data_IF_133489951548
#
_entry.id   IF_133489951548
#
_cell.length_a   1.000
_cell.length_b   1.000
_cell.length_c   1.000
_cell.angle_alpha   90.00
_cell.angle_beta   90.00
_cell.angle_gamma   90.00
#
_symmetry.space_group_name_H-M   'P 1'
#
loop_
_entity.id
_entity.type
_entity.pdbx_description
1 polymer ?
#
# COMPACT_ATOMS: atom_id res chain seq x y z
N UNK A 1 -23.61 9.67 -23.46
CA UNK A 1 -22.90 8.82 -24.03
C UNK A 1 -20.82 9.62 -24.01
N UNK A 2 -20.98 11.21 -23.80
CA UNK A 2 -19.69 11.31 -23.78
C UNK A 2 -18.40 10.97 -22.62
N UNK A 3 -19.66 10.71 -21.41
CA UNK A 3 -18.72 10.38 -20.09
C UNK A 3 -17.98 9.14 -20.08
N UNK A 4 -18.33 7.92 -20.74
CA UNK A 4 -17.67 6.83 -20.87
C UNK A 4 -16.42 6.62 -21.65
N UNK A 5 -16.25 7.48 -22.53
CA UNK A 5 -14.59 7.86 -23.57
C UNK A 5 -13.82 8.16 -22.64
N UNK A 6 -13.91 9.69 -22.03
CA UNK A 6 -13.56 10.43 -21.23
C UNK A 6 -13.15 9.46 -19.99
N UNK A 7 -13.59 8.53 -19.02
CA UNK A 7 -13.22 8.27 -18.01
C UNK A 7 -12.42 7.16 -17.56
N UNK A 8 -12.30 6.51 -19.56
CA UNK A 8 -10.95 4.99 -20.04
C UNK A 8 -10.07 5.16 -19.99
N UNK A 9 -9.31 6.74 -20.17
CA UNK A 9 -8.28 7.38 -20.32
C UNK A 9 -7.74 8.13 -18.76
N UNK A 10 -8.39 8.28 -18.31
CA UNK A 10 -7.89 8.58 -17.08
C UNK A 10 -7.61 7.75 -15.51
N UNK A 11 -7.91 6.74 -15.58
CA UNK A 11 -8.08 5.48 -14.48
C UNK A 11 -6.74 4.61 -14.24
N UNK A 12 -5.98 5.28 -13.13
CA UNK A 12 -4.89 4.60 -12.32
C UNK A 12 -4.99 4.47 -11.21
N UNK A 13 -5.14 2.88 -11.43
CA UNK A 13 -5.96 1.89 -10.39
C UNK A 13 -4.49 1.51 -9.88
N UNK A 14 -4.36 1.66 -8.44
CA UNK A 14 -3.28 1.10 -8.08
C UNK A 14 -4.10 0.02 -6.89
N UNK A 15 -3.58 -1.00 -7.28
CA UNK A 15 -3.53 -2.53 -6.01
C UNK A 15 -2.74 -2.95 -5.11
N UNK A 16 -3.04 -2.69 -3.91
CA UNK A 16 -1.87 -2.74 -3.25
C UNK A 16 -2.42 -3.93 -1.81
N UNK A 17 -1.74 -5.00 -2.01
CA UNK A 17 -1.72 -5.98 -0.98
C UNK A 17 -0.65 -6.23 -0.42
N UNK A 18 -1.33 -6.02 1.28
CA UNK A 18 -0.06 -6.58 2.58
C UNK A 18 -0.52 -7.15 3.62
N UNK A 19 0.50 -7.68 3.93
CA UNK A 19 0.68 -8.46 5.31
C UNK A 19 2.33 -7.56 6.35
N UNK A 20 2.98 -8.19 7.23
CA UNK A 20 3.90 -8.14 7.76
C UNK A 20 5.03 -8.71 6.75
N UNK A 21 4.65 -9.68 6.33
CA UNK A 21 5.90 -10.72 5.73
C UNK A 21 6.00 -10.05 4.03
N UNK A 22 4.70 -9.58 3.43
CA UNK A 22 5.24 -9.09 2.26
C UNK A 22 4.39 -8.05 1.48
N UNK A 23 4.72 -7.11 1.00
CA UNK A 23 3.56 -6.12 0.36
C UNK A 23 3.62 -6.59 -1.31
N UNK A 24 2.63 -6.36 -2.12
CA UNK A 24 2.44 -6.42 -3.40
C UNK A 24 1.88 -4.58 -4.05
N UNK A 25 2.37 -4.39 -4.98
CA UNK A 25 2.06 -2.81 -5.61
C UNK A 25 2.08 -3.32 -7.01
N UNK A 26 0.03 -3.14 -7.70
CA UNK A 26 0.09 -3.51 -8.81
C UNK A 26 -0.36 -2.38 -9.58
N UNK A 27 0.19 -1.93 -10.57
CA UNK A 27 -0.40 -0.84 -11.39
C UNK A 27 -1.75 -1.37 -12.42
N UNK A 28 -2.63 -1.65 -12.23
CA UNK A 28 -3.90 -2.56 -12.83
C UNK A 28 -3.61 -2.37 -14.18
N UNK A 29 -3.67 -0.97 -14.74
CA UNK A 29 -3.88 -0.40 -16.31
C UNK A 29 -3.08 -1.56 -17.17
N UNK A 30 -1.59 -1.46 -16.89
CA UNK A 30 -0.39 -2.12 -17.24
C UNK A 30 -0.04 -3.16 -17.04
N UNK A 31 -0.82 -3.79 -15.68
CA UNK A 31 -0.32 -4.75 -15.17
C UNK A 31 1.08 -4.98 -14.79
N UNK A 32 1.82 -3.95 -14.32
CA UNK A 32 3.14 -4.00 -13.75
C UNK A 32 2.86 -4.09 -12.03
N UNK A 33 3.52 -4.92 -11.45
CA UNK A 33 3.29 -5.78 -10.45
C UNK A 33 4.90 -5.71 -9.76
N UNK A 34 5.19 -4.66 -8.82
CA UNK A 34 6.11 -5.37 -7.34
C UNK A 34 5.97 -5.91 -6.45
N UNK A 35 6.15 -7.10 -5.79
CA UNK A 35 6.22 -7.47 -4.57
C UNK A 35 7.81 -7.72 -3.63
N UNK A 36 7.19 -7.47 -2.73
CA UNK A 36 8.85 -7.34 -2.07
C UNK A 36 8.29 -7.44 -0.16
N UNK A 37 9.33 -7.23 0.41
CA UNK A 37 9.30 -7.12 1.78
C UNK A 37 9.09 -5.75 2.38
N UNK A 38 7.90 -5.45 3.17
CA UNK A 38 7.76 -4.25 3.96
C UNK A 38 8.52 -3.82 5.08
N UNK A 39 9.83 -4.10 5.01
CA UNK A 39 11.22 -3.62 5.83
C UNK A 39 11.45 -2.36 5.40
N UNK A 40 12.16 -1.57 6.22
CA UNK A 40 12.81 -0.32 6.18
C UNK A 40 13.63 -0.13 7.17
N UNK A 41 14.80 0.41 6.38
CA UNK A 41 16.16 0.75 7.41
C UNK A 41 16.28 2.30 7.60
N UNK A 42 16.49 2.99 9.20
CA UNK A 42 16.88 4.68 9.18
C UNK A 42 18.96 3.90 9.58
N UNK A 43 19.10 5.09 9.20
CA UNK A 43 20.73 5.22 9.48
C UNK A 43 20.54 6.64 9.67
N UNK A 44 21.66 7.01 10.85
CA UNK A 44 21.62 8.09 10.94
C UNK A 44 23.22 8.66 10.28
N UNK A 45 22.95 9.63 9.95
CA UNK A 45 23.73 10.70 8.63
C UNK A 45 24.99 11.21 9.66
N UNK A 46 25.68 11.88 8.97
CA UNK A 46 26.59 12.15 9.64
C UNK A 46 25.96 13.82 11.11
N UNK A 47 25.31 14.07 10.61
CA UNK A 47 24.32 15.18 11.07
C UNK A 47 23.46 15.01 12.74
N UNK A 48 23.64 13.54 12.26
CA UNK A 48 22.76 13.05 13.22
C UNK A 48 21.06 12.81 12.94
N UNK A 49 21.03 13.21 12.29
CA UNK A 49 19.42 13.52 11.36
C UNK A 49 19.08 11.31 11.15
N UNK A 50 17.85 11.11 11.28
CA UNK A 50 17.15 9.78 10.25
C UNK A 50 16.92 9.71 9.16
N UNK A 51 17.54 9.61 8.08
CA UNK A 51 17.58 8.86 6.92
C UNK A 51 17.06 7.83 6.67
N UNK A 52 16.08 7.17 5.69
CA UNK A 52 16.17 6.58 4.57
C UNK A 52 17.22 5.38 4.30
N UNK A 53 17.90 4.34 4.18
CA UNK A 53 18.94 3.89 4.45
C UNK A 53 18.64 2.73 3.03
N UNK A 54 17.62 1.96 3.40
CA UNK A 54 17.13 0.93 2.39
C UNK A 54 15.81 0.62 2.97
N UNK A 55 15.24 -0.15 1.56
CA UNK A 55 13.47 -0.24 1.86
C UNK A 55 13.57 -1.57 0.96
N UNK A 56 12.64 -2.63 1.42
CA UNK A 56 12.34 -4.24 0.80
C UNK A 56 13.65 -5.05 1.30
N UNK A 57 13.51 -6.37 0.58
CA UNK A 57 14.16 -7.40 0.81
C UNK A 57 16.01 -6.47 1.32
N UNK A 58 16.41 -6.04 0.13
CA UNK A 58 17.59 -5.50 0.38
C UNK A 58 17.91 -4.74 2.14
N UNK A 59 16.80 -4.61 2.50
CA UNK A 59 17.19 -4.72 4.15
C UNK A 59 18.38 -5.70 4.69
N UNK A 60 17.85 -6.83 4.52
CA UNK A 60 18.04 -8.17 5.21
C UNK A 60 19.96 -8.51 4.96
N UNK A 61 19.95 -8.06 3.80
CA UNK A 61 21.58 -7.79 2.80
C UNK A 61 22.66 -6.69 3.98
N UNK A 62 21.96 -5.84 4.67
CA UNK A 62 22.83 -4.60 5.15
C UNK A 62 23.42 -5.22 6.32
N UNK A 63 25.16 -4.70 6.32
CA UNK A 63 26.30 -5.14 7.24
C UNK A 63 25.44 -4.92 8.41
N UNK A 64 26.05 -5.90 9.70
CA UNK A 64 25.69 -5.32 11.06
C UNK A 64 26.27 -4.00 11.55
N UNK A 65 25.33 -3.16 11.54
CA UNK A 65 26.02 -1.93 11.71
C UNK A 65 24.87 -1.07 12.72
N UNK A 66 25.46 -0.74 13.82
CA UNK A 66 24.35 -0.65 15.06
C UNK A 66 23.85 1.07 14.95
N UNK A 67 24.19 1.93 13.87
CA UNK A 67 23.96 3.07 13.63
C UNK A 67 22.72 2.83 12.53
N UNK A 68 22.12 1.65 11.96
CA UNK A 68 21.28 1.24 11.18
C UNK A 68 20.09 0.56 12.47
N UNK A 69 18.44 0.90 12.18
CA UNK A 69 17.54 0.28 12.58
C UNK A 69 16.81 -0.21 11.82
N UNK A 70 16.46 -1.21 11.70
CA UNK A 70 15.60 -1.94 10.99
C UNK A 70 14.18 -1.82 11.67
N UNK A 71 12.63 -1.23 10.71
CA UNK A 71 11.28 -1.18 11.22
C UNK A 71 10.43 -1.99 9.95
N UNK A 72 9.22 -2.22 10.53
CA UNK A 72 8.20 -2.53 9.23
C UNK A 72 7.06 -2.01 9.95
N UNK A 73 6.57 -1.17 9.41
CA UNK A 73 5.31 -0.65 9.56
C UNK A 73 3.86 -1.50 10.05
N UNK A 74 3.89 -2.79 9.03
CA UNK A 74 2.41 -3.58 9.43
C UNK A 74 2.81 -4.85 10.02
N UNK A 75 3.91 -4.99 10.81
CA UNK A 75 4.31 -5.71 11.92
C UNK A 75 3.58 -5.74 13.20
N UNK A 76 2.75 -5.88 13.58
CA UNK A 76 1.75 -6.16 14.65
C UNK A 76 0.50 -7.55 14.69
N UNK A 77 1.00 -7.83 15.74
CA UNK A 77 -0.28 -9.18 16.13
C UNK A 77 -1.57 -9.03 15.57
N UNK A 78 -1.98 -7.98 15.94
CA UNK A 78 -3.86 -7.79 16.10
C UNK A 78 -4.17 -6.36 15.31
N UNK A 79 -2.66 -5.54 14.34
CA UNK A 79 -3.48 -4.79 13.62
C UNK A 79 -2.95 -4.07 12.33
N UNK A 80 -3.39 -3.99 11.57
CA UNK A 80 -2.74 -3.75 10.23
C UNK A 80 -1.91 -2.82 10.24
N UNK A 81 -1.67 -1.73 10.50
CA UNK A 81 -0.55 -0.83 10.76
C UNK A 81 0.04 -0.40 12.57
N UNK A 82 1.09 -0.81 12.44
CA UNK A 82 1.54 -0.75 13.88
C UNK A 82 2.32 0.52 13.93
N UNK A 83 3.07 1.23 12.81
CA UNK A 83 3.62 2.35 13.22
C UNK A 83 3.43 3.17 11.27
N UNK A 84 2.70 4.49 11.61
CA UNK A 84 1.98 4.96 10.48
C UNK A 84 2.77 5.42 9.54
N UNK A 85 4.01 6.25 10.29
CA UNK A 85 5.44 6.64 9.37
C UNK A 85 5.88 6.04 8.36
N UNK A 86 6.87 5.07 9.07
CA UNK A 86 7.10 3.85 8.61
C UNK A 86 6.20 3.06 7.32
N UNK A 87 4.68 2.63 7.63
CA UNK A 87 4.17 2.91 6.56
C UNK A 87 3.64 3.78 5.16
N UNK A 88 3.82 4.08 5.66
CA UNK A 88 3.31 5.75 4.95
C UNK A 88 4.77 5.72 3.96
N UNK A 89 5.94 5.91 4.50
CA UNK A 89 7.12 5.80 3.32
C UNK A 89 7.50 4.45 2.88
N UNK A 90 7.12 3.39 3.16
CA UNK A 90 7.11 2.28 2.81
C UNK A 90 6.12 2.07 1.68
N UNK A 91 5.02 2.26 1.63
CA UNK A 91 4.00 2.56 0.14
C UNK A 91 4.56 3.68 -0.60
N UNK A 92 4.98 4.83 -0.19
CA UNK A 92 5.50 5.55 -1.49
C UNK A 92 6.27 4.95 -1.68
N UNK A 93 7.52 4.12 -1.27
CA UNK A 93 8.26 3.66 -1.68
C UNK A 93 7.89 2.67 -3.12
N UNK A 94 7.41 1.57 -3.00
CA UNK A 94 6.93 0.75 -3.66
C UNK A 94 5.93 1.28 -4.56
N UNK A 95 4.83 2.16 -4.09
CA UNK A 95 4.15 3.08 -5.54
C UNK A 95 4.93 3.64 -6.23
N UNK A 96 5.91 4.15 -6.08
CA UNK A 96 6.93 4.85 -6.77
C UNK A 96 7.23 4.27 -7.87
N UNK A 97 8.14 2.78 -7.18
CA UNK A 97 8.48 1.81 -8.22
C UNK A 97 7.70 0.81 -9.25
N UNK A 98 6.21 0.80 -8.75
CA UNK A 98 5.26 0.43 -9.80
C UNK A 98 4.76 0.92 -11.07
N UNK A 99 5.06 2.28 -10.28
CA UNK A 99 3.88 3.52 -11.52
C UNK A 99 4.75 4.56 -11.77
N UNK A 100 5.27 4.97 -13.05
CA UNK A 100 5.90 6.04 -13.63
C UNK A 100 5.24 7.11 -12.99
N UNK A 101 6.44 8.12 -13.35
CA UNK A 101 5.95 9.67 -12.18
C UNK A 101 4.62 10.08 -12.58
N UNK A 102 4.29 10.20 -14.24
CA UNK A 102 3.29 10.93 -14.62
C UNK A 102 2.12 10.60 -14.46
N UNK A 103 1.81 9.05 -14.26
CA UNK A 103 0.50 7.82 -13.47
C UNK A 103 0.63 8.18 -12.22
N UNK A 104 1.46 9.15 -11.47
CA UNK A 104 1.13 9.16 -9.57
C UNK A 104 -0.12 10.01 -9.03
N UNK A 105 -0.01 11.42 -10.33
CA UNK A 105 -1.29 12.26 -10.08
C UNK A 105 -2.33 11.16 -9.88
N UNK A 106 -2.72 11.60 -8.34
CA UNK A 106 -4.25 11.45 -7.69
C UNK A 106 -5.01 9.84 -8.29
N UNK A 107 -4.47 8.68 -7.81
CA UNK A 107 -4.36 7.44 -8.20
C UNK A 107 -6.00 7.12 -7.59
N UNK A 108 -6.27 6.41 -8.05
CA UNK A 108 -7.45 5.44 -7.01
C UNK A 108 -6.41 3.88 -6.22
N UNK A 109 -6.48 4.25 -5.18
CA UNK A 109 -5.81 3.11 -4.76
C UNK A 109 -7.19 1.91 -4.01
N UNK A 110 -6.93 0.70 -4.14
CA UNK A 110 -7.33 -0.37 -3.78
C UNK A 110 -6.72 -0.83 -2.28
N UNK A 111 -6.89 -0.74 -1.45
CA UNK A 111 -5.81 -1.96 -0.03
C UNK A 111 -6.43 -2.76 0.28
N UNK A 112 -5.49 -3.83 0.43
CA UNK A 112 -6.28 -5.01 0.37
C UNK A 112 -5.29 -5.86 1.83
N UNK A 113 -5.18 -5.61 2.80
CA UNK A 113 -4.80 -6.03 3.86
C UNK A 113 -5.12 -7.23 3.98
N UNK A 114 -3.97 -8.07 4.08
CA UNK A 114 -3.61 -9.83 3.32
C UNK A 114 -4.17 -10.36 5.37
N UNK A 115 -3.74 -9.59 6.35
CA UNK A 115 -3.50 -10.46 7.53
C UNK A 115 -5.01 -10.75 8.42
N UNK A 116 -4.54 -11.64 8.85
CA UNK A 116 -5.75 -12.48 9.21
C UNK A 116 -6.34 -11.98 10.84
N UNK A 117 -7.31 -11.31 10.71
CA UNK A 117 -7.38 -10.61 12.03
C UNK A 117 -8.75 -11.58 12.74
N UNK A 118 -8.60 -11.85 13.70
CA UNK A 118 -10.09 -12.37 14.73
C UNK A 118 -10.85 -11.48 14.42
N UNK A 119 -11.76 -11.77 14.46
CA UNK A 119 -12.78 -10.92 14.34
C UNK A 119 -13.35 -10.07 13.07
N UNK A 120 -11.87 -10.23 12.01
CA UNK A 120 -12.42 -8.96 10.75
C UNK A 120 -11.33 -7.77 11.01
N UNK A 121 -11.84 -7.02 10.30
CA UNK A 121 -11.77 -5.54 10.14
C UNK A 121 -11.60 -4.79 10.79
N UNK A 122 -11.56 -4.21 11.33
CA UNK A 122 -12.10 -3.40 12.36
C UNK A 122 -12.63 -1.93 11.72
N UNK A 123 -13.55 -0.82 12.31
CA UNK A 123 -13.62 0.27 11.87
C UNK A 123 -12.35 1.30 11.71
N UNK A 124 -11.88 1.39 13.07
CA UNK A 124 -10.60 1.85 13.16
C UNK A 124 -9.47 1.48 12.34
N UNK A 125 -9.52 0.85 12.08
CA UNK A 125 -8.34 0.28 11.47
C UNK A 125 -8.24 0.50 9.72
N UNK A 126 -9.86 0.17 9.62
CA UNK A 126 -10.55 0.71 7.98
C UNK A 126 -9.71 2.08 7.74
N UNK A 127 -10.11 2.83 8.76
CA UNK A 127 -10.22 4.28 8.58
C UNK A 127 -8.68 4.56 8.51
N UNK A 128 -7.63 3.95 9.87
CA UNK A 128 -6.21 4.29 9.66
C UNK A 128 -6.11 3.91 8.37
N UNK A 129 -6.50 2.46 8.02
CA UNK A 129 -5.64 2.28 6.31
C UNK A 129 -5.80 3.58 4.87
N UNK A 130 -7.51 3.67 5.09
CA UNK A 130 -8.00 5.10 4.31
C UNK A 130 -6.86 6.15 4.06
N UNK A 131 -7.06 6.46 5.78
CA UNK A 131 -5.87 7.55 6.00
C UNK A 131 -4.47 7.17 5.72
N UNK A 132 -4.01 6.52 5.65
CA UNK A 132 -2.38 6.37 5.22
C UNK A 132 -2.82 6.19 3.70
N UNK A 133 -3.55 5.53 2.82
CA UNK A 133 -3.54 5.91 1.41
C UNK A 133 -3.90 7.32 0.72
N UNK A 134 -4.78 7.94 1.68
CA UNK A 134 -4.63 9.38 1.28
C UNK A 134 -3.58 10.11 1.48
N UNK A 135 -2.83 10.05 2.57
CA UNK A 135 -1.47 10.99 2.89
C UNK A 135 -0.55 10.02 1.10
N UNK A 136 -0.66 8.74 0.90
CA UNK A 136 0.11 8.55 -0.27
C UNK A 136 -0.37 9.15 -1.37
N UNK A 137 -1.60 10.07 -1.76
CA UNK A 137 -1.91 10.39 -2.27
C UNK A 137 -3.05 10.08 -3.45
N UNK A 138 -3.73 8.88 -2.72
CA UNK A 138 -5.00 8.98 -3.16
C UNK A 138 -6.04 9.71 -3.55
N UNK A 139 -6.40 9.64 -4.62
CA UNK A 139 -7.98 10.86 -5.01
C UNK A 139 -8.89 10.02 -3.82
N UNK A 140 -9.33 8.54 -4.23
CA UNK A 140 -10.10 7.58 -3.64
C UNK A 140 -9.35 6.28 -3.44
N UNK A 141 -9.49 5.95 -2.12
CA UNK A 141 -9.17 4.87 -1.15
C UNK A 141 -10.55 3.47 -1.24
N UNK A 142 -10.33 2.72 -1.30
CA UNK A 142 -11.22 1.48 -1.22
C UNK A 142 -10.21 0.40 -0.45
N UNK A 143 -10.97 -0.16 0.25
CA UNK A 143 -10.58 -0.83 1.27
C UNK A 143 -11.16 -2.48 1.42
N UNK A 144 -10.52 -3.20 0.96
CA UNK A 144 -10.96 -4.66 0.52
C UNK A 144 -10.20 -5.43 1.29
N UNK A 145 -11.26 -6.82 2.11
CA UNK A 145 -10.86 -7.74 2.64
C UNK A 145 -11.34 -9.11 2.45
N UNK A 146 -11.98 -8.95 0.84
CA UNK A 146 -12.29 -10.38 0.06
C UNK A 146 -11.76 -11.47 -0.31
N UNK A 147 -12.24 -12.13 -1.52
CA UNK A 147 -10.92 -12.73 -2.22
C UNK A 147 -10.29 -11.91 -3.20
N UNK A 148 -9.06 -12.04 -3.60
CA UNK A 148 -7.96 -11.79 -4.63
C UNK A 148 -9.29 -11.24 -5.95
N UNK A 149 -9.27 -9.88 -6.44
CA UNK A 149 -10.01 -9.00 -7.38
C UNK A 149 -9.05 -9.20 -8.78
N UNK A 150 -10.42 -9.46 -9.65
CA UNK A 150 -9.35 -9.75 -11.38
C UNK A 150 -9.83 -8.67 -11.59
N UNK A 151 -8.47 -8.16 -12.94
CA UNK A 151 -8.46 -6.77 -13.21
C UNK A 151 -9.21 -6.17 -14.08
N UNK A 152 -10.10 -7.30 -13.84
CA UNK A 152 -11.62 -6.60 -14.68
C UNK A 152 -12.51 -5.76 -14.04
N UNK A 153 -12.32 -6.89 -12.66
CA UNK A 153 -13.44 -6.04 -11.20
C UNK A 153 -12.46 -4.36 -10.92
N UNK A 154 -11.28 -4.55 -10.72
CA UNK A 154 -10.24 -3.80 -10.31
C UNK A 154 -11.12 -1.70 -11.23
N UNK A 155 -10.51 -2.32 -13.05
CA UNK A 155 -10.90 -1.15 -13.55
C UNK A 155 -12.29 -0.94 -13.95
N UNK A 156 -13.08 -1.81 -13.78
CA UNK A 156 -14.52 -0.89 -13.74
C UNK A 156 -14.53 -0.78 -12.26
N UNK A 157 -13.73 -0.93 -11.10
CA UNK A 157 -14.47 -0.27 -9.73
C UNK A 157 -15.63 -0.99 -9.78
N UNK A 158 -16.07 -2.15 -9.83
CA UNK A 158 -17.08 -2.91 -9.63
C UNK A 158 -16.58 -4.37 -8.75
N UNK A 159 -16.47 -4.02 -7.22
CA UNK A 159 -16.14 -5.06 -6.44
C UNK A 159 -17.29 -5.98 -6.10
N UNK A 160 -17.68 -7.19 -6.34
CA UNK A 160 -18.02 -8.33 -5.82
C UNK A 160 -19.06 -8.08 -4.17
N UNK A 161 -20.33 -8.20 -4.24
CA UNK A 161 -21.16 -7.33 -2.88
C UNK A 161 -20.56 -8.22 -1.68
N UNK A 162 -20.85 -9.54 -2.17
CA UNK A 162 -20.32 -10.71 -0.95
C UNK A 162 -19.10 -10.97 -0.04
N UNK A 163 -18.15 -9.91 -0.50
CA UNK A 163 -16.96 -9.83 0.16
C UNK A 163 -16.37 -8.35 0.51
N UNK A 164 -17.63 -7.72 0.09
CA UNK A 164 -17.84 -6.09 0.33
C UNK A 164 -16.59 -5.24 0.50
N UNK A 165 -16.51 -4.11 0.12
CA UNK A 165 -15.33 -2.92 0.62
C UNK A 165 -16.05 -2.81 2.07
N UNK A 166 -14.93 -2.48 3.13
CA UNK A 166 -15.75 -1.90 4.48
C UNK A 166 -16.11 -0.41 3.86
N UNK A 167 -17.33 -0.17 4.24
CA UNK A 167 -18.25 1.13 3.90
C UNK A 167 -17.39 1.83 5.57
N UNK A 168 -16.33 2.64 5.22
CA UNK A 168 -15.90 3.40 6.35
C UNK A 168 -16.02 4.81 5.61
N UNK A 169 -17.37 4.88 6.26
CA UNK A 169 -17.91 6.64 5.92
C UNK A 169 -17.29 7.61 6.81
#
# INVERSE_FOLDING_TARGET
>A
MIDSIINKFFKKTIYIKFSDEWISVKHVETGNTIEDKPLLAIKQNQKGENIVYAIGSEVEQLPNDTTISIHNGFSHPRVCINDFEIAQTTLMHFIRKAVNKKLMIRPIIIMHPKKDLQGGLSQIEGKAIKELATVVGAQKCYVWVGRELKDVEMISLNFPPQDGPINIE
#
